data_IF_541338100307
#
_entry.id   IF_541338100307
#
_cell.length_a   1.000
_cell.length_b   1.000
_cell.length_c   1.000
_cell.angle_alpha   90.00
_cell.angle_beta   90.00
_cell.angle_gamma   90.00
#
_symmetry.space_group_name_H-M   'P 1'
#
loop_
_entity.id
_entity.type
_entity.pdbx_description
1 polymer ?
#
# COMPACT_ATOMS: atom_id res chain seq x y z
N UNK A 1 5.39 -12.38 -30.04
CA UNK A 1 4.66 -10.86 -30.01
C UNK A 1 5.55 -9.79 -29.63
N UNK A 2 5.71 -8.98 -30.35
CA UNK A 2 6.96 -7.70 -30.05
C UNK A 2 6.57 -6.91 -29.19
N UNK A 3 7.25 -6.58 -28.25
CA UNK A 3 6.91 -5.60 -26.91
C UNK A 3 6.52 -4.65 -27.40
N UNK A 4 6.44 -4.01 -28.53
CA UNK A 4 5.58 -2.43 -28.72
C UNK A 4 4.07 -2.66 -29.00
N UNK A 5 3.64 -4.43 -29.25
CA UNK A 5 2.41 -5.02 -29.54
C UNK A 5 1.66 -5.16 -28.38
N UNK A 6 2.37 -5.96 -27.45
CA UNK A 6 2.10 -5.54 -25.90
C UNK A 6 1.91 -4.76 -25.27
N UNK A 7 2.42 -3.82 -25.50
CA UNK A 7 2.05 -2.16 -24.69
C UNK A 7 1.14 -1.95 -24.99
N UNK A 8 1.06 -1.74 -26.19
CA UNK A 8 -0.76 -1.21 -26.88
C UNK A 8 -1.44 -1.89 -26.77
N UNK A 9 -1.57 -2.76 -26.38
CA UNK A 9 -2.39 -3.75 -25.65
C UNK A 9 -3.39 -3.62 -24.78
N UNK A 10 -2.21 -3.71 -23.45
CA UNK A 10 -2.10 -3.03 -22.04
C UNK A 10 -2.68 -1.48 -22.13
N UNK A 11 -2.01 -0.90 -22.72
CA UNK A 11 -2.74 0.35 -22.67
C UNK A 11 -4.08 0.96 -22.95
N UNK A 12 -4.65 -0.55 -24.27
CA UNK A 12 -6.79 -0.26 -24.65
C UNK A 12 -7.18 -1.00 -23.45
N UNK A 13 -6.39 -1.90 -22.65
CA UNK A 13 -7.16 -2.65 -21.95
C UNK A 13 -7.26 -1.58 -20.44
N UNK A 14 -5.83 -0.93 -20.24
CA UNK A 14 -6.05 0.02 -18.91
C UNK A 14 -6.95 1.05 -19.43
N UNK A 15 -7.04 2.00 -20.40
CA UNK A 15 -8.26 2.76 -20.63
C UNK A 15 -9.50 2.22 -20.78
N UNK A 16 -9.86 0.70 -20.92
CA UNK A 16 -11.19 0.46 -20.62
C UNK A 16 -11.62 0.34 -19.55
N UNK A 17 -10.79 0.02 -18.18
CA UNK A 17 -11.13 -0.41 -17.36
C UNK A 17 -12.15 0.87 -16.52
N UNK A 18 -13.28 0.42 -15.96
CA UNK A 18 -14.21 1.06 -15.32
C UNK A 18 -13.52 1.63 -14.69
N UNK A 19 -12.80 1.43 -13.26
CA UNK A 19 -12.35 1.55 -12.12
C UNK A 19 -11.15 3.12 -12.61
N UNK A 20 -10.64 2.96 -13.66
CA UNK A 20 -9.77 3.62 -14.36
C UNK A 20 -10.55 5.31 -14.86
N UNK A 21 -11.57 4.84 -15.22
CA UNK A 21 -12.63 5.85 -15.96
C UNK A 21 -13.28 6.65 -14.66
N UNK A 22 -13.59 6.34 -13.62
CA UNK A 22 -14.23 6.25 -12.60
C UNK A 22 -13.20 7.01 -11.86
N UNK A 23 -11.98 6.90 -11.91
CA UNK A 23 -10.96 7.20 -11.10
C UNK A 23 -10.61 8.13 -11.49
N UNK A 24 -10.45 8.76 -13.09
CA UNK A 24 -10.00 10.25 -13.55
C UNK A 24 -11.66 10.96 -12.99
N UNK A 25 -12.57 10.08 -13.40
CA UNK A 25 -14.10 11.34 -13.16
C UNK A 25 -13.67 11.62 -11.23
N UNK A 26 -14.04 10.85 -10.65
CA UNK A 26 -13.73 11.17 -9.46
C UNK A 26 -12.26 12.26 -8.70
N UNK A 27 -11.38 12.65 -9.54
CA UNK A 27 -10.42 12.93 -9.21
C UNK A 27 -8.73 12.70 -8.23
N UNK A 28 -9.52 11.16 -8.50
CA UNK A 28 -8.78 10.09 -8.38
C UNK A 28 -7.31 9.71 -9.12
N UNK A 29 -6.22 10.23 -8.63
CA UNK A 29 -4.77 9.76 -9.13
C UNK A 29 -4.52 8.37 -9.53
N UNK A 30 -5.11 7.80 -9.28
CA UNK A 30 -4.97 6.05 -9.39
C UNK A 30 -6.79 5.51 -9.35
N UNK A 31 -6.81 4.23 -9.98
CA UNK A 31 -7.73 2.97 -9.43
C UNK A 31 -7.60 2.19 -8.22
N UNK A 32 -6.09 2.83 -8.07
CA UNK A 32 -5.87 1.91 -6.67
C UNK A 32 -6.56 2.21 -5.69
N UNK A 33 -7.11 3.84 -5.51
CA UNK A 33 -8.12 4.64 -4.93
C UNK A 33 -9.43 3.61 -4.08
N UNK A 34 -10.00 2.93 -5.28
CA UNK A 34 -11.06 1.85 -4.58
C UNK A 34 -10.69 1.17 -4.18
N UNK A 35 -9.64 0.39 -4.32
CA UNK A 35 -9.22 -0.65 -3.58
C UNK A 35 -9.27 -0.80 -1.81
N UNK A 36 -8.27 0.90 -1.59
CA UNK A 36 -8.11 1.09 -0.28
C UNK A 36 -9.69 1.69 0.34
N UNK A 37 -10.38 2.36 -0.67
CA UNK A 37 -12.02 2.90 -0.24
C UNK A 37 -12.61 1.87 0.42
N UNK A 38 -12.86 0.09 -0.27
CA UNK A 38 -13.34 -0.94 -0.44
C UNK A 38 -12.73 -1.53 1.15
N UNK A 39 -11.56 -1.55 1.04
CA UNK A 39 -11.15 -2.38 2.27
C UNK A 39 -11.90 -1.39 3.82
N UNK A 40 -11.32 0.13 3.39
CA UNK A 40 -11.69 0.76 4.34
C UNK A 40 -13.24 0.82 4.88
N UNK A 41 -13.78 0.90 3.58
CA UNK A 41 -15.64 0.49 4.32
C UNK A 41 -16.04 -0.61 5.02
N UNK A 42 -15.49 -1.57 4.48
CA UNK A 42 -15.88 -2.81 4.98
C UNK A 42 -14.82 -2.91 6.43
N UNK A 43 -14.22 -2.28 6.83
CA UNK A 43 -13.22 -2.92 7.75
C UNK A 43 -12.95 -1.57 9.10
N UNK A 44 -13.19 -0.48 8.18
CA UNK A 44 -12.91 0.77 9.20
C UNK A 44 -11.41 1.20 9.98
N UNK A 45 -10.85 1.22 9.25
CA UNK A 45 -9.13 0.98 9.18
C UNK A 45 -8.82 2.92 9.88
N UNK A 46 -9.69 3.75 9.01
CA UNK A 46 -9.49 4.97 9.34
C UNK A 46 -10.12 5.54 10.24
N UNK A 47 -9.28 6.25 10.92
CA UNK A 47 -10.28 7.17 12.07
C UNK A 47 -9.60 8.98 11.61
N UNK A 48 -10.75 10.04 12.19
CA UNK A 48 -9.66 11.48 12.31
C UNK A 48 -8.81 11.40 13.56
N UNK A 49 -7.53 12.63 13.21
CA UNK A 49 -6.28 12.07 13.98
C UNK A 49 -5.50 11.46 13.96
N UNK A 50 -5.76 10.45 13.07
CA UNK A 50 -4.49 9.34 13.29
C UNK A 50 -3.17 9.68 12.06
N UNK A 51 -2.16 9.09 12.52
CA UNK A 51 -0.66 9.44 11.90
C UNK A 51 -0.72 8.24 10.62
N UNK A 52 -1.02 8.29 9.76
CA UNK A 52 -0.98 7.13 8.27
C UNK A 52 0.39 7.37 7.77
N UNK A 53 1.53 6.12 8.01
CA UNK A 53 2.57 5.85 6.36
C UNK A 53 2.32 5.02 5.37
N UNK A 54 2.22 5.60 4.54
CA UNK A 54 1.63 5.17 2.81
C UNK A 54 3.19 4.70 2.19
N UNK A 55 3.71 3.56 2.05
CA UNK A 55 5.00 2.80 1.49
C UNK A 55 4.25 2.74 0.35
N UNK A 56 4.90 3.13 -0.67
CA UNK A 56 4.93 2.87 -2.29
C UNK A 56 3.60 3.54 -2.75
N UNK A 57 3.83 5.18 -2.34
CA UNK A 57 2.63 6.05 -2.34
C UNK A 57 2.46 6.34 -4.06
N UNK A 58 3.55 6.78 -4.81
CA UNK A 58 2.79 7.30 -5.98
C UNK A 58 2.15 6.43 -6.79
N UNK A 59 1.05 6.99 -7.86
CA UNK A 59 0.88 8.18 -7.90
C UNK A 59 -0.18 9.29 -7.08
N UNK A 60 -0.16 8.65 -5.80
CA UNK A 60 -1.03 9.21 -4.44
C UNK A 60 -2.26 8.69 -4.38
N UNK A 61 -2.73 7.54 -5.05
CA UNK A 61 -4.05 7.40 -4.84
C UNK A 61 -4.82 7.15 -3.66
N UNK A 62 -3.38 6.50 -2.65
CA UNK A 62 -3.92 5.68 -1.41
C UNK A 62 -3.73 6.87 -0.19
N UNK A 63 -3.08 7.59 -0.40
CA UNK A 63 -2.49 8.73 0.16
C UNK A 63 -3.40 10.06 0.19
N UNK A 64 -4.31 10.23 -0.83
CA UNK A 64 -5.90 10.78 -1.39
C UNK A 64 -6.90 10.28 -0.61
N UNK A 65 -6.99 9.08 -0.38
CA UNK A 65 -7.98 8.62 0.36
C UNK A 65 -7.62 8.28 1.96
N UNK A 66 -6.83 8.12 2.04
CA UNK A 66 -6.12 8.30 3.86
C UNK A 66 -6.51 9.74 4.20
N UNK A 67 -5.80 10.34 3.70
CA UNK A 67 -6.12 12.10 4.37
C UNK A 67 -7.11 12.53 4.39
N UNK A 68 -8.30 12.26 3.53
CA UNK A 68 -9.57 12.84 3.43
C UNK A 68 -10.41 12.13 4.68
N UNK A 69 -9.36 10.82 4.71
CA UNK A 69 -10.63 9.88 6.38
C UNK A 69 -9.79 10.28 7.54
N UNK A 70 -8.39 10.86 7.99
CA UNK A 70 -8.35 11.05 9.18
C UNK A 70 -7.88 12.55 9.53
N UNK A 71 -8.45 13.16 8.10
CA UNK A 71 -9.01 14.63 8.69
C UNK A 71 -10.45 14.68 9.51
N UNK A 72 -10.61 15.72 10.37
CA UNK A 72 -9.32 16.66 10.77
C UNK A 72 -8.62 16.52 11.64
N UNK A 73 -7.02 16.62 12.07
CA UNK A 73 -6.53 16.43 12.64
C UNK A 73 -5.12 15.42 12.37
N UNK A 74 -5.40 14.60 11.60
CA UNK A 74 -4.56 13.35 10.93
C UNK A 74 -3.98 13.90 9.94
N UNK A 75 -2.88 13.31 9.83
CA UNK A 75 -1.56 13.22 8.79
C UNK A 75 -1.46 11.52 8.20
N UNK A 76 -0.86 12.26 6.94
CA UNK A 76 -0.21 10.96 5.92
C UNK A 76 0.96 11.58 5.85
N UNK A 77 2.09 10.60 6.07
CA UNK A 77 3.42 10.76 5.51
C UNK A 77 3.45 9.43 4.45
N UNK A 78 3.60 10.11 3.33
CA UNK A 78 3.63 9.02 1.78
C UNK A 78 4.55 8.81 1.14
N UNK A 79 5.09 7.90 0.81
CA UNK A 79 6.59 7.31 0.29
C UNK A 79 6.98 6.71 -0.85
N UNK A 80 7.75 7.12 -2.05
CA UNK A 80 8.19 6.54 -2.74
C UNK A 80 9.22 6.97 -3.83
N UNK A 81 10.17 5.81 -4.25
CA UNK A 81 11.07 6.21 -5.15
C UNK A 81 10.78 7.12 -6.34
N UNK A 82 9.39 6.89 -7.27
CA UNK A 82 9.17 8.06 -8.04
C UNK A 82 8.76 8.92 -7.51
N UNK A 83 8.63 10.34 -8.21
CA UNK A 83 8.11 11.50 -7.79
C UNK A 83 6.53 11.34 -7.81
N UNK A 84 6.16 12.26 -6.66
CA UNK A 84 4.57 12.21 -6.60
C UNK A 84 4.18 14.19 -6.78
N UNK A 85 3.27 14.46 -7.28
CA UNK A 85 3.12 15.78 -6.99
C UNK A 85 2.47 15.68 -5.78
N UNK A 86 2.42 17.31 -5.08
CA UNK A 86 2.04 17.65 -3.67
C UNK A 86 0.30 17.14 -3.81
N UNK A 87 -0.12 16.61 -2.43
CA UNK A 87 -1.58 16.68 -1.77
C UNK A 87 -1.28 17.37 -0.49
N UNK A 88 -2.37 18.01 -0.65
CA UNK A 88 -3.01 18.66 0.48
C UNK A 88 -3.32 17.52 2.06
N UNK A 89 -2.74 17.80 3.03
CA UNK A 89 -2.81 16.86 3.98
C UNK A 89 -2.25 15.61 3.73
N UNK A 90 -0.56 15.75 3.17
CA UNK A 90 0.06 14.59 2.79
C UNK A 90 1.84 15.27 2.90
N UNK A 91 2.15 14.83 3.45
CA UNK A 91 4.08 14.94 3.77
C UNK A 91 4.72 13.71 2.88
N UNK A 92 5.16 14.38 1.63
CA UNK A 92 5.64 13.37 0.56
C UNK A 92 7.33 13.33 0.86
N UNK A 93 8.08 11.98 0.85
CA UNK A 93 8.98 11.95 1.15
C UNK A 93 9.70 10.93 0.11
N UNK A 94 10.61 11.72 -1.14
CA UNK A 94 10.79 10.77 -2.13
C UNK A 94 12.24 10.33 -1.68
N UNK A 95 12.27 8.57 -1.84
CA UNK A 95 13.33 7.36 -1.77
C UNK A 95 12.75 6.25 -1.81
N UNK A 96 14.15 5.39 -1.42
CA UNK A 96 13.78 3.99 -1.56
C UNK A 96 13.62 3.10 -0.11
N UNK A 97 12.79 2.63 0.18
CA UNK A 97 12.20 2.14 1.26
C UNK A 97 13.68 1.06 1.72
N UNK A 98 14.41 0.45 0.59
CA UNK A 98 15.25 -0.44 0.99
C UNK A 98 16.94 0.56 1.50
N UNK A 99 16.42 1.95 1.17
CA UNK A 99 17.61 2.82 1.81
C UNK A 99 17.57 2.81 3.14
N UNK A 100 18.82 2.85 4.09
CA UNK A 100 18.81 2.57 5.75
C UNK A 100 18.38 4.27 6.02
N UNK A 101 19.51 4.79 5.09
CA UNK A 101 19.23 6.49 5.58
C UNK A 101 17.39 7.47 5.18
N UNK A 102 17.29 6.57 4.00
CA UNK A 102 15.55 6.63 3.99
C UNK A 102 14.42 6.27 5.21
N UNK A 103 15.11 5.52 5.53
CA UNK A 103 14.14 5.10 6.58
C UNK A 103 14.57 5.83 8.21
N UNK A 104 15.34 6.18 8.18
CA UNK A 104 15.90 7.00 9.30
C UNK A 104 15.00 8.72 9.18
N UNK A 105 14.97 8.95 7.54
CA UNK A 105 14.45 10.52 7.25
C UNK A 105 13.34 10.14 7.40
N UNK A 106 12.34 8.93 7.13
CA UNK A 106 11.01 8.71 7.35
C UNK A 106 10.32 8.58 9.26
N UNK A 107 11.75 8.04 9.98
CA UNK A 107 11.03 8.46 11.29
C UNK A 107 11.84 9.66 11.97
N UNK A 108 12.69 10.32 11.40
CA UNK A 108 12.97 11.85 11.81
C UNK A 108 11.67 13.11 11.22
N UNK A 109 10.86 12.29 9.96
CA UNK A 109 9.43 13.16 9.73
C UNK A 109 8.28 12.86 10.47
N UNK A 110 8.28 11.58 11.41
CA UNK A 110 7.16 11.35 12.60
C UNK A 110 7.76 12.20 13.61
N UNK A 111 8.68 12.96 13.47
CA UNK A 111 8.73 13.53 14.77
C UNK A 111 9.02 12.74 16.37
N UNK A 112 9.35 11.28 16.19
CA UNK A 112 9.11 11.06 17.78
C UNK A 112 7.35 10.27 17.99
N UNK A 113 6.50 10.68 17.19
CA UNK A 113 5.37 9.95 17.18
C UNK A 113 5.30 8.57 16.55
N UNK A 114 4.47 7.61 16.93
CA UNK A 114 4.54 6.13 16.09
C UNK A 114 2.86 6.59 15.14
N UNK A 115 2.97 5.93 14.13
CA UNK A 115 2.31 5.68 13.10
C UNK A 115 0.70 4.67 13.87
N UNK A 116 -0.75 5.01 13.50
CA UNK A 116 -1.38 4.19 13.91
C UNK A 116 -1.74 3.65 12.78
N UNK A 117 -1.45 3.44 11.07
CA UNK A 117 -1.46 2.87 9.89
C UNK A 117 -0.35 3.12 9.44
N UNK A 118 0.05 1.73 9.28
CA UNK A 118 0.86 1.71 8.24
C UNK A 118 0.26 0.74 6.79
N UNK A 119 0.77 1.31 6.05
CA UNK A 119 0.25 0.59 4.51
C UNK A 119 1.27 0.76 3.08
N UNK A 120 0.82 -0.57 2.55
CA UNK A 120 1.62 -0.56 0.76
C UNK A 120 1.05 -0.96 -0.03
N UNK A 121 0.91 -0.89 -1.20
CA UNK A 121 0.23 -0.93 -1.87
C UNK A 121 1.43 -1.23 -3.22
N UNK A 122 2.63 -1.48 -2.83
CA UNK A 122 3.85 -2.17 -3.61
C UNK A 122 3.51 -3.45 -4.72
N UNK A 123 4.33 -2.99 -5.77
CA UNK A 123 4.30 -4.34 -6.52
C UNK A 123 5.87 -4.60 -7.30
N UNK A 124 6.66 -5.77 -7.45
CA UNK A 124 7.93 -5.73 -8.06
C UNK A 124 7.90 -5.57 -9.16
N UNK A 125 8.55 -5.18 -10.51
CA UNK A 125 8.68 -5.27 -11.76
C UNK A 125 8.43 -6.75 -12.06
N UNK A 126 7.25 -6.50 -12.80
CA UNK A 126 6.74 -8.01 -13.46
C UNK A 126 7.91 -8.24 -14.75
N UNK A 127 8.66 -9.49 -14.63
CA UNK A 127 9.70 -10.05 -15.34
C UNK A 127 8.66 -11.45 -16.33
N UNK A 128 7.35 -11.46 -15.63
CA UNK A 128 6.92 -12.37 -16.67
C UNK A 128 7.11 -13.85 -16.21
N UNK A 129 8.28 -14.20 -15.20
CA UNK A 129 8.73 -15.29 -14.57
C UNK A 129 7.85 -15.43 -13.21
N UNK A 130 7.10 -16.03 -12.75
CA UNK A 130 6.01 -16.05 -12.00
C UNK A 130 6.81 -16.44 -10.00
N UNK A 131 7.46 -17.64 -10.57
CA UNK A 131 8.11 -17.95 -9.46
C UNK A 131 8.83 -16.44 -8.96
N UNK A 132 9.47 -15.96 -9.63
CA UNK A 132 10.77 -14.30 -9.85
C UNK A 132 9.51 -13.64 -9.52
N UNK A 133 8.29 -13.31 -10.09
CA UNK A 133 7.59 -12.00 -9.04
C UNK A 133 6.80 -12.14 -8.49
N UNK A 134 6.69 -13.49 -7.56
CA UNK A 134 5.94 -14.14 -6.45
C UNK A 134 7.35 -13.60 -4.92
N UNK A 135 8.91 -14.22 -5.31
CA UNK A 135 9.53 -13.85 -4.44
C UNK A 135 10.20 -13.00 -4.11
N UNK A 136 9.91 -11.91 -5.38
CA UNK A 136 10.52 -10.17 -5.23
C UNK A 136 9.13 -9.52 -4.30
N UNK A 137 8.10 -9.99 -4.83
CA UNK A 137 6.50 -9.10 -3.94
C UNK A 137 6.55 -9.50 -2.48
N UNK A 138 6.73 -10.72 -2.08
CA UNK A 138 7.03 -11.49 -0.83
C UNK A 138 7.87 -10.26 -0.26
N UNK A 139 9.09 -10.50 -0.52
CA UNK A 139 10.63 -9.36 -0.32
C UNK A 139 9.49 -8.03 -0.26
N UNK A 140 9.10 -7.56 -0.89
CA UNK A 140 8.98 -6.46 -0.88
C UNK A 140 7.71 -6.29 0.31
N UNK A 141 6.95 -7.03 0.98
CA UNK A 141 5.82 -7.20 1.71
C UNK A 141 6.67 -7.38 2.55
N UNK A 142 7.81 -8.11 3.28
CA UNK A 142 8.37 -8.22 4.78
C UNK A 142 9.30 -7.38 4.77
N UNK A 143 9.90 -6.19 3.79
CA UNK A 143 10.48 -5.46 4.21
C UNK A 143 9.41 -3.97 4.62
N UNK A 144 8.14 -3.78 3.87
CA UNK A 144 7.06 -2.99 4.54
C UNK A 144 6.99 -3.05 5.56
N UNK A 145 6.57 -4.76 6.13
CA UNK A 145 6.68 -5.22 7.37
C UNK A 145 7.68 -4.57 8.24
N UNK A 146 8.52 -5.23 8.14
CA UNK A 146 10.17 -4.89 8.99
C UNK A 146 9.77 -3.53 8.88
N UNK A 147 9.63 -2.60 8.09
CA UNK A 147 9.44 -0.80 8.54
C UNK A 147 8.53 -0.77 9.62
N UNK A 148 7.00 -1.80 9.15
CA UNK A 148 6.36 -0.88 10.24
C UNK A 148 6.53 -1.27 11.38
N UNK A 149 6.85 -2.27 11.91
CA UNK A 149 7.39 -2.84 13.53
C UNK A 149 8.51 -1.58 14.06
N UNK A 150 8.82 -0.98 13.24
CA UNK A 150 9.83 0.21 13.37
C UNK A 150 9.14 1.46 14.03
N UNK A 151 8.06 2.16 13.06
CA UNK A 151 7.27 3.10 13.59
C UNK A 151 5.57 3.16 13.96
N UNK A 152 5.19 1.96 13.93
CA UNK A 152 3.54 1.46 14.31
C UNK A 152 3.62 1.63 15.96
N UNK A 153 2.86 2.16 16.50
CA UNK A 153 1.92 2.21 17.66
C UNK A 153 1.57 1.17 18.06
N UNK A 154 1.01 0.80 19.83
CA UNK A 154 0.07 -0.44 19.88
C UNK A 154 -1.17 0.43 20.25
N UNK A 155 -2.18 -0.14 20.17
CA UNK A 155 -2.36 -0.87 18.97
C UNK A 155 -2.31 -0.70 17.43
N UNK A 156 -1.33 -0.80 16.75
CA UNK A 156 -1.12 -0.35 15.35
C UNK A 156 -1.80 -1.66 14.37
N UNK A 157 -2.26 -0.80 13.19
CA UNK A 157 -3.18 -1.59 11.44
C UNK A 157 -1.29 -1.65 10.67
N UNK A 158 -1.45 -2.94 10.09
CA UNK A 158 -0.74 -2.89 8.85
C UNK A 158 -1.53 -3.42 7.86
N UNK A 159 -1.39 -2.76 6.61
CA UNK A 159 -1.88 -3.43 5.48
C UNK A 159 -1.29 -3.41 4.27
N UNK A 160 -0.94 -4.31 4.10
CA UNK A 160 0.27 -5.28 2.74
C UNK A 160 -0.48 -5.50 1.29
N UNK A 161 0.06 -5.41 0.55
CA UNK A 161 -0.72 -6.20 -0.50
C UNK A 161 0.60 -7.36 -0.74
N UNK A 162 0.02 -8.54 -1.23
CA UNK A 162 0.23 -9.99 -1.62
C UNK A 162 -0.27 -10.63 -2.52
N UNK A 163 0.67 -11.70 -2.87
CA UNK A 163 0.29 -12.61 -4.14
C UNK A 163 0.06 -13.42 -3.79
N UNK A 164 -1.38 -14.29 -4.13
CA UNK A 164 -1.36 -15.88 -3.45
C UNK A 164 -0.32 -16.61 -4.32
N UNK A 165 0.30 -17.19 -3.69
CA UNK A 165 1.22 -18.35 -3.57
C UNK A 165 1.58 -18.72 -2.89
N UNK A 166 3.11 -19.87 -2.88
CA UNK A 166 3.66 -20.88 -2.08
C UNK A 166 4.37 -20.12 -0.90
N UNK A 167 4.79 -18.72 -1.02
CA UNK A 167 4.97 -18.04 -0.31
C UNK A 167 4.49 -16.99 0.70
N UNK A 168 3.13 -17.28 0.51
CA UNK A 168 2.26 -17.01 1.32
C UNK A 168 2.12 -17.02 2.75
N UNK A 169 2.51 -18.13 3.33
CA UNK A 169 2.08 -18.95 4.40
C UNK A 169 3.24 -18.14 5.27
N UNK A 170 4.67 -17.76 4.79
CA UNK A 170 5.68 -16.89 5.67
C UNK A 170 5.11 -16.15 5.97
N UNK A 171 4.81 -14.83 4.85
CA UNK A 171 3.90 -13.50 5.39
C UNK A 171 3.06 -13.69 6.18
N UNK A 172 2.17 -14.40 6.30
CA UNK A 172 1.09 -14.86 7.79
C UNK A 172 1.65 -15.34 8.42
N UNK A 173 2.29 -16.09 8.77
CA UNK A 173 2.87 -17.00 9.84
C UNK A 173 3.73 -15.77 10.52
N UNK A 174 4.41 -14.97 9.97
CA UNK A 174 5.44 -13.32 10.63
C UNK A 174 3.99 -12.46 11.11
N UNK A 175 2.79 -11.93 9.97
CA UNK A 175 2.37 -11.12 10.66
C UNK A 175 1.33 -11.73 12.43
N UNK A 176 1.06 -12.86 11.94
CA UNK A 176 0.75 -13.46 13.15
C UNK A 176 1.15 -13.49 14.54
N UNK A 177 2.52 -13.59 14.50
CA UNK A 177 3.45 -13.32 15.29
C UNK A 177 3.79 -11.98 15.88
N UNK A 178 3.31 -11.01 15.31
CA UNK A 178 3.20 -9.75 15.89
C UNK A 178 2.01 -8.78 16.30
N UNK A 179 1.12 -9.49 14.93
CA UNK A 179 -0.48 -8.57 15.49
C UNK A 179 -1.58 -9.72 15.48
N UNK A 180 -2.78 -9.57 16.67
CA UNK A 180 -3.52 -10.18 16.96
C UNK A 180 -4.16 -10.57 15.92
N UNK A 181 -4.25 -10.33 15.11
CA UNK A 181 -5.61 -10.82 13.97
C UNK A 181 -4.86 -10.23 12.78
N UNK A 182 -5.02 -10.85 11.55
CA UNK A 182 -4.42 -11.17 10.20
C UNK A 182 -5.64 -11.75 9.51
N UNK A 183 -6.61 -10.45 8.42
CA UNK A 183 -7.60 -10.75 7.53
C UNK A 183 -7.11 -10.63 6.21
N UNK A 184 -7.98 -11.68 5.35
CA UNK A 184 -7.39 -11.55 3.65
C UNK A 184 -8.65 -10.30 3.39
N UNK A 185 -8.07 -10.14 2.09
CA UNK A 185 -9.15 -8.74 1.64
C UNK A 185 -8.73 -8.69 -0.05
N UNK A 186 -9.43 -9.00 -0.24
CA UNK A 186 -9.80 -8.93 -2.21
C UNK A 186 -11.05 -7.74 -2.79
N UNK A 187 -10.40 -6.77 -2.65
CA UNK A 187 -11.78 -5.52 -3.02
C UNK A 187 -12.13 -5.54 -4.48
N UNK A 188 -13.21 -5.23 -4.91
CA UNK A 188 -13.81 -5.92 -5.92
C UNK A 188 -13.33 -4.65 -7.39
N UNK A 189 -12.65 -3.88 -6.69
CA UNK A 189 -11.73 -3.00 -7.33
C UNK A 189 -10.47 -3.71 -7.85
N UNK A 190 -9.84 -4.92 -7.49
CA UNK A 190 -8.99 -5.70 -7.96
C UNK A 190 -9.12 -6.48 -9.01
N UNK A 191 -8.22 -6.31 -10.26
CA UNK A 191 -8.82 -7.47 -11.21
C UNK A 191 -8.97 -8.62 -10.89
N UNK A 192 -10.00 -9.65 -11.76
CA UNK A 192 -10.18 -10.72 -11.44
C UNK A 192 -9.21 -11.82 -11.41
N UNK A 193 -8.72 -11.60 -12.56
CA UNK A 193 -7.74 -12.38 -13.16
C UNK A 193 -6.03 -12.26 -12.29
N UNK A 194 -6.36 -10.97 -11.27
CA UNK A 194 -4.99 -11.18 -10.91
C UNK A 194 -4.87 -12.00 -9.43
N UNK A 195 -3.76 -12.72 -8.85
CA UNK A 195 -3.30 -13.32 -7.58
C UNK A 195 -3.31 -12.24 -6.75
N UNK A 196 -3.28 -11.02 -6.71
CA UNK A 196 -3.32 -10.17 -6.03
C UNK A 196 -4.34 -9.82 -4.88
N UNK A 197 -4.12 -9.79 -3.68
CA UNK A 197 -4.95 -9.55 -2.32
C UNK A 197 -4.30 -8.80 -0.83
N UNK A 198 -4.81 -8.75 -0.21
CA UNK A 198 -4.70 -7.49 0.78
C UNK A 198 -4.47 -8.38 1.87
N UNK A 199 -3.40 -8.47 2.77
CA UNK A 199 -3.37 -8.50 4.35
C UNK A 199 -3.63 -7.62 5.07
N UNK A 200 -4.60 -7.53 5.97
CA UNK A 200 -4.81 -6.67 6.94
C UNK A 200 -4.87 -7.17 8.68
N UNK A 201 -3.69 -7.15 9.06
CA UNK A 201 -3.20 -7.33 10.02
C UNK A 201 -3.39 -5.88 11.41
N UNK A 202 -3.78 -6.42 12.56
CA UNK A 202 -4.63 -5.62 13.78
C UNK A 202 -4.18 -5.75 14.98
N UNK A 203 -3.88 -5.05 16.08
CA UNK A 203 -3.20 -5.30 17.28
C UNK A 203 -1.78 -5.70 17.21
N UNK A 204 -1.22 -4.69 16.96
CA UNK A 204 0.38 -4.56 16.81
C UNK A 204 0.49 -4.66 18.37
N UNK A 205 1.60 -4.95 18.58
CA UNK A 205 2.47 -5.26 19.99
C UNK A 205 1.11 -4.89 21.04
N UNK A 206 -0.01 -5.68 20.95
CA UNK A 206 -0.70 -5.90 22.22
C UNK A 206 -0.44 -7.67 22.78
#
# INVERSE_FOLDING_TARGET
MSRRKRTRHWLRGHRRDPYVQSAKRAGFRSRAAYKLQQIDARDGIFAPGQTIVDLGAAPGGWSQVAAARVAPGGRVLALDKLPMESLPGVEFIQGDLLSRQFCEALREALGGARADVVMSDMAPNISGIRDADQARALALALHALSFAETVLGSPGIFLVKAFQGADMDELVSRLQQKFDQVDFRKPGASRDKSGEVYLLARGYGV
#
